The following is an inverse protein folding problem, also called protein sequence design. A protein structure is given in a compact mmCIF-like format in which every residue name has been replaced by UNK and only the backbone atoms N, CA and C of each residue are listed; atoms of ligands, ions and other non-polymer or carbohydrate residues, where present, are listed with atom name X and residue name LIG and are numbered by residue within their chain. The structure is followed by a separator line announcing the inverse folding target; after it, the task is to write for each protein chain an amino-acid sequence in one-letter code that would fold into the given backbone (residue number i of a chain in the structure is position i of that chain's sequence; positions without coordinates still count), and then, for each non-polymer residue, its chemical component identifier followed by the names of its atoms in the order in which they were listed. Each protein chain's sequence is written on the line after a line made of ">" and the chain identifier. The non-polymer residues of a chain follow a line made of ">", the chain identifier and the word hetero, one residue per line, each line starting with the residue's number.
data_IF_949874312756
#
_entry.id   IF_949874312756
#
_cell.length_a   1.000
_cell.length_b   1.000
_cell.length_c   1.000
_cell.angle_alpha   90.00
_cell.angle_beta   90.00
_cell.angle_gamma   90.00
#
_symmetry.space_group_name_H-M   'P 1'
#
loop_
_entity.id
_entity.type
_entity.pdbx_description
1 polymer ?
#
# COMPACT_ATOMS: atom_id res chain seq x y z
N UNK A 1 -6.31 19.79 25.47
CA UNK A 1 -5.38 18.38 24.43
C UNK A 1 -6.57 18.30 23.66
N UNK A 2 -6.66 18.56 21.80
CA UNK A 2 -7.08 17.61 21.24
C UNK A 2 -7.14 16.63 21.13
N UNK A 3 -8.24 16.09 21.16
CA UNK A 3 -8.37 14.39 21.27
C UNK A 3 -8.01 14.76 19.37
N UNK A 4 -7.32 13.30 19.08
CA UNK A 4 -7.16 13.33 18.13
C UNK A 4 -8.00 12.19 17.38
N UNK A 5 -8.75 12.33 16.59
CA UNK A 5 -10.36 11.77 15.91
C UNK A 5 -9.34 10.86 15.08
N UNK A 6 -10.11 9.35 15.52
CA UNK A 6 -9.65 8.28 14.67
C UNK A 6 -9.88 8.65 13.19
N UNK A 7 -9.46 8.58 12.15
CA UNK A 7 -10.19 8.97 10.72
C UNK A 7 -10.83 7.80 10.57
N UNK A 8 -11.51 7.96 9.23
CA UNK A 8 -13.05 7.16 8.85
C UNK A 8 -12.28 5.84 8.25
N UNK A 9 -12.85 4.93 8.57
CA UNK A 9 -11.90 3.49 7.89
C UNK A 9 -11.30 3.23 6.30
N UNK A 10 -12.87 3.77 5.88
CA UNK A 10 -12.24 4.40 4.50
C UNK A 10 -10.93 4.66 4.12
N UNK A 11 -10.56 6.39 4.57
CA UNK A 11 -9.69 7.29 4.92
C UNK A 11 -8.27 6.28 5.21
N UNK A 12 -8.65 5.26 6.48
CA UNK A 12 -7.31 4.17 6.29
C UNK A 12 -6.92 3.42 5.40
N UNK A 13 -8.22 2.59 5.12
CA UNK A 13 -7.82 1.75 3.47
C UNK A 13 -7.29 2.65 2.40
N UNK A 14 -7.56 3.75 2.37
CA UNK A 14 -6.92 4.40 1.14
C UNK A 14 -5.42 4.60 1.67
N UNK A 15 -5.45 4.66 2.54
CA UNK A 15 -3.72 5.35 3.48
C UNK A 15 -3.20 4.04 3.48
N UNK A 16 -3.56 2.65 3.41
CA UNK A 16 -2.57 2.08 4.36
C UNK A 16 -2.52 1.15 3.09
N UNK A 17 -3.60 0.93 1.86
CA UNK A 17 -4.05 0.14 1.05
C UNK A 17 -5.02 -0.83 1.76
N UNK A 18 -5.65 -1.77 0.83
CA UNK A 18 -6.53 -2.72 1.05
C UNK A 18 -5.35 -3.95 0.77
N UNK A 19 -6.18 -4.86 1.73
CA UNK A 19 -5.87 -6.43 1.77
C UNK A 19 -6.63 -7.22 1.00
N UNK A 20 -6.81 -8.31 0.78
CA UNK A 20 -7.67 -9.80 0.32
C UNK A 20 -8.49 -9.75 1.90
N UNK A 21 -7.92 -9.58 3.17
CA UNK A 21 -8.61 -10.10 4.79
C UNK A 21 -9.73 -8.94 4.87
N UNK A 22 -10.21 -9.13 5.85
CA UNK A 22 -10.93 -8.31 6.75
C UNK A 22 -10.56 -6.90 7.06
N UNK A 23 -9.42 -6.86 6.95
CA UNK A 23 -8.10 -5.59 7.34
C UNK A 23 -7.46 -5.15 6.74
N UNK A 24 -6.66 -3.98 7.18
CA UNK A 24 -5.54 -3.08 6.75
C UNK A 24 -4.63 -4.00 6.69
N UNK A 25 -3.37 -3.61 5.67
CA UNK A 25 -2.27 -4.44 5.99
C UNK A 25 -1.60 -3.74 7.18
N UNK A 26 -0.96 -4.29 8.16
CA UNK A 26 -0.38 -4.03 9.24
C UNK A 26 -0.21 -2.69 9.40
N UNK A 27 0.16 -1.96 10.59
CA UNK A 27 0.15 -0.44 10.89
C UNK A 27 1.71 -0.22 10.66
N UNK A 28 2.78 -1.25 10.68
CA UNK A 28 4.01 -1.11 10.87
C UNK A 28 4.70 -2.49 10.07
N UNK A 29 5.57 -1.73 8.89
CA UNK A 29 6.93 -2.44 8.31
C UNK A 29 8.02 -1.82 8.49
N UNK A 30 9.11 -2.78 8.10
CA UNK A 30 10.55 -2.95 8.12
C UNK A 30 10.83 -2.63 6.73
N UNK A 31 11.61 -1.86 5.99
CA UNK A 31 11.72 -1.67 4.91
C UNK A 31 13.81 -1.00 5.14
N UNK A 32 14.29 -2.13 4.18
CA UNK A 32 15.65 -2.13 3.57
C UNK A 32 15.60 -1.86 2.43
N UNK A 33 16.10 -0.55 1.71
CA UNK A 33 16.18 -0.54 0.24
C UNK A 33 18.02 -0.04 -0.24
N UNK A 34 17.95 -0.78 -1.35
CA UNK A 34 19.59 -0.50 -1.45
C UNK A 34 19.21 -0.32 -3.30
N UNK A 35 20.68 -0.10 -4.08
CA UNK A 35 20.30 0.30 -5.77
C UNK A 35 19.51 -0.66 -6.29
N UNK A 36 19.43 -2.30 -6.15
CA UNK A 36 19.26 -2.91 -6.39
C UNK A 36 18.16 -4.00 -5.79
N UNK A 37 17.81 -3.31 -4.57
CA UNK A 37 16.45 -4.85 -4.09
C UNK A 37 16.10 -4.02 -2.95
N UNK A 38 13.83 -3.84 -2.94
CA UNK A 38 13.47 -3.37 -1.36
C UNK A 38 13.52 -4.78 -0.47
N UNK A 39 13.86 -4.87 0.56
CA UNK A 39 13.52 -5.93 1.22
C UNK A 39 12.84 -5.42 2.17
N UNK A 40 11.55 -5.81 2.46
CA UNK A 40 10.25 -5.35 2.97
C UNK A 40 10.15 -6.58 3.90
N UNK A 41 9.39 -6.37 5.13
CA UNK A 41 9.01 -7.52 6.49
C UNK A 41 7.63 -6.85 7.16
N UNK A 42 6.63 -7.01 6.66
CA UNK A 42 5.49 -6.62 7.81
C UNK A 42 5.51 -6.81 8.90
N UNK A 43 4.95 -6.22 9.62
CA UNK A 43 4.99 -6.09 11.12
C UNK A 43 4.27 -7.55 11.73
N UNK A 44 3.73 -8.17 11.30
CA UNK A 44 3.50 -9.03 11.61
C UNK A 44 4.31 -10.44 11.48
N UNK A 45 5.11 -10.70 9.95
CA UNK A 45 5.59 -11.52 9.33
C UNK A 45 6.65 -11.86 10.22
N UNK A 46 7.58 -12.70 10.08
CA UNK A 46 8.77 -13.45 10.90
C UNK A 46 9.61 -13.56 9.62
N UNK A 47 9.72 -12.99 8.57
CA UNK A 47 10.57 -13.67 7.04
C UNK A 47 10.79 -12.09 6.64
N UNK A 48 11.73 -11.86 5.77
CA UNK A 48 11.39 -10.17 4.91
C UNK A 48 11.21 -11.23 3.41
N UNK A 49 10.39 -10.30 2.97
CA UNK A 49 10.49 -10.40 1.18
C UNK A 49 11.67 -9.21 0.82
N UNK A 50 12.37 -10.24 -0.59
CA UNK A 50 13.35 -9.26 -0.88
C UNK A 50 12.36 -8.98 -3.04
N UNK A 51 12.29 -7.77 -3.31
CA UNK A 51 11.88 -7.42 -4.72
C UNK A 51 12.70 -6.45 -5.19
N UNK A 52 12.91 -7.70 -6.58
CA UNK A 52 14.19 -6.52 -8.02
C UNK A 52 12.95 -5.92 -8.60
N UNK A 53 13.52 -5.34 -9.20
CA UNK A 53 12.65 -4.27 -10.37
C UNK A 53 12.01 -4.98 -10.86
N UNK A 54 11.63 -6.07 -11.49
CA UNK A 54 11.04 -7.33 -12.08
C UNK A 54 9.85 -8.02 -11.57
N UNK A 55 9.89 -7.47 -10.12
CA UNK A 55 8.93 -8.74 -8.89
C UNK A 55 7.50 -7.70 -8.90
N UNK A 56 7.23 -6.34 -9.55
CA UNK A 56 6.77 -4.79 -8.83
C UNK A 56 6.46 -4.57 -9.89
N UNK A 57 6.58 -5.13 -11.81
CA UNK A 57 6.20 -4.71 -12.98
C UNK A 57 4.75 -4.54 -13.32
N UNK A 58 5.00 -4.08 -14.91
CA UNK A 58 3.84 -3.90 -15.41
C UNK A 58 2.14 -4.12 -15.51
N UNK A 59 2.15 -5.88 -14.92
CA UNK A 59 1.23 -7.09 -14.78
C UNK A 59 0.70 -6.38 -13.71
N UNK A 60 1.23 -6.09 -12.44
CA UNK A 60 0.06 -5.66 -11.44
C UNK A 60 -0.13 -4.62 -11.32
N UNK A 61 -0.06 -3.41 -12.53
CA UNK A 61 -1.09 -1.81 -12.58
C UNK A 61 -0.45 -1.09 -11.40
N UNK A 62 0.42 -1.41 -10.14
CA UNK A 62 0.80 -0.65 -8.78
C UNK A 62 1.92 -1.21 -8.78
N UNK A 63 2.71 0.47 -8.17
CA UNK A 63 4.34 0.31 -8.25
C UNK A 63 4.73 0.62 -6.65
N UNK A 64 3.74 0.01 -5.44
CA UNK A 64 3.44 1.08 -4.05
C UNK A 64 5.07 0.58 -3.48
N UNK A 65 5.55 -0.81 -3.46
CA UNK A 65 7.55 -1.29 -3.00
C UNK A 65 8.07 -0.58 -3.86
N UNK A 66 7.95 -0.39 -5.15
CA UNK A 66 9.03 0.35 -6.07
C UNK A 66 9.32 1.64 -6.03
N UNK A 67 7.86 1.96 -5.32
CA UNK A 67 7.79 3.56 -4.92
C UNK A 67 9.31 3.71 -4.24
N UNK A 68 9.44 3.06 -3.06
CA UNK A 68 10.62 3.31 -2.08
C UNK A 68 11.60 3.57 -2.65
N UNK A 69 12.36 3.06 -4.39
CA UNK A 69 13.26 3.25 -5.09
C UNK A 69 13.16 4.46 -5.28
N UNK A 70 14.08 5.11 -4.44
CA UNK A 70 14.55 6.72 -4.88
C UNK A 70 15.20 6.84 -5.99
N UNK A 71 15.34 8.15 -7.18
CA UNK A 71 15.60 8.27 -8.11
C UNK A 71 16.78 8.52 -7.69
N UNK A 72 16.92 9.73 -6.62
CA UNK A 72 18.43 9.82 -6.36
C UNK A 72 18.95 9.32 -5.33
N UNK A 73 18.23 8.42 -4.14
CA UNK A 73 18.51 7.89 -3.25
C UNK A 73 17.94 6.32 -3.13
N UNK A 74 18.48 5.76 -1.69
CA UNK A 74 17.75 4.63 -1.16
C UNK A 74 16.49 4.57 -1.60
N UNK A 75 15.34 5.49 -0.74
CA UNK A 75 14.61 5.74 -0.52
C UNK A 75 13.39 6.75 -1.21
N UNK A 76 12.81 6.26 -1.65
CA UNK A 76 12.10 7.19 -2.87
C UNK A 76 10.89 7.83 -2.34
N UNK A 77 9.98 8.26 -3.04
CA UNK A 77 8.51 9.39 -2.35
C UNK A 77 8.88 9.89 -1.08
N UNK A 78 10.44 11.05 -1.12
CA UNK A 78 10.19 11.84 -0.39
C UNK A 78 10.37 13.48 -0.64
N UNK A 79 10.11 14.27 -0.04
CA UNK A 79 10.02 15.72 -0.34
C UNK A 79 11.43 16.01 -0.80
N UNK A 80 12.75 15.18 -0.80
CA UNK A 80 14.08 15.54 -1.93
C UNK A 80 13.91 15.01 -2.99
N UNK A 81 13.27 14.67 -3.49
CA UNK A 81 12.94 14.19 -4.83
C UNK A 81 12.34 15.16 -5.46
N UNK A 82 11.44 15.53 -4.98
CA UNK A 82 10.17 17.07 -5.32
C UNK A 82 11.18 18.11 -5.09
N UNK A 83 12.27 18.43 -4.24
CA UNK A 83 13.20 19.79 -3.99
C UNK A 83 13.81 20.28 -5.02
N UNK A 84 14.12 19.24 -6.05
CA UNK A 84 14.46 19.93 -7.05
C UNK A 84 14.17 20.84 -8.39
N UNK A 85 13.10 20.42 -8.50
CA UNK A 85 11.46 21.02 -9.30
C UNK A 85 11.05 22.38 -8.32
N UNK A 86 11.35 22.09 -6.85
CA UNK A 86 10.99 23.52 -5.92
C UNK A 86 11.45 24.82 -6.02
N UNK A 87 10.71 25.96 -6.10
CA UNK A 87 11.27 27.12 -6.63
C UNK A 87 11.03 28.04 -5.27
N UNK A 88 12.04 28.54 -5.04
CA UNK A 88 12.31 30.11 -3.98
C UNK A 88 11.42 30.80 -4.04
N UNK A 89 10.97 31.38 -3.20
CA UNK A 89 9.86 32.68 -3.47
C UNK A 89 10.46 33.46 -2.41
N UNK A 90 10.68 33.17 -1.16
CA UNK A 90 11.25 34.36 -0.41
C UNK A 90 12.28 33.61 0.18
N UNK A 91 13.00 34.21 1.43
CA UNK A 91 14.40 34.16 2.45
C UNK A 91 13.83 34.80 3.41
N UNK A 92 14.61 33.80 4.46
CA UNK A 92 14.85 34.45 6.03
C UNK A 92 16.53 34.10 6.49
N UNK A 93 16.75 34.74 7.41
CA UNK A 93 17.55 33.79 7.72
C UNK A 93 17.13 33.83 9.79
N UNK A 94 17.39 32.73 10.32
CA UNK A 94 17.26 32.57 11.58
C UNK A 94 18.75 31.84 12.66
N UNK A 95 19.33 32.84 12.87
CA UNK A 95 20.22 32.44 14.00
C UNK A 95 21.70 31.71 12.82
N UNK A 96 22.04 30.73 12.88
CA UNK A 96 23.15 30.13 11.70
C UNK A 96 22.20 29.56 10.59
N UNK A 97 20.72 29.21 10.64
CA UNK A 97 20.17 28.61 9.65
C UNK A 97 19.16 29.37 8.77
N UNK A 98 19.11 29.48 7.53
CA UNK A 98 18.29 29.89 6.11
C UNK A 98 17.42 29.09 6.77
N UNK A 99 15.89 29.98 6.34
CA UNK A 99 14.74 29.32 6.11
C UNK A 99 14.17 29.93 4.59
N UNK A 100 13.70 29.46 3.73
CA UNK A 100 13.18 29.28 2.51
C UNK A 100 11.81 29.16 2.50
N UNK A 101 11.16 30.43 2.30
CA UNK A 101 9.74 30.01 1.53
C UNK A 101 9.53 29.81 -0.24
N UNK A 102 9.13 28.20 -0.25
CA UNK A 102 9.32 28.11 -1.64
C UNK A 102 8.03 27.62 -2.06
N UNK A 103 7.83 27.03 -3.38
CA UNK A 103 6.50 26.62 -4.16
C UNK A 103 7.46 25.47 -5.06
N UNK A 104 6.22 24.57 -4.72
CA UNK A 104 6.72 23.47 -5.31
C UNK A 104 5.29 22.58 -6.32
N UNK A 105 5.96 22.38 -7.54
CA UNK A 105 5.04 21.69 -8.23
C UNK A 105 3.94 20.97 -8.22
N UNK A 106 2.52 21.00 -8.35
CA UNK A 106 1.93 19.41 -8.23
C UNK A 106 2.59 18.34 -9.01
N UNK A 107 3.24 18.50 -10.20
CA UNK A 107 3.97 17.50 -10.75
C UNK A 107 4.71 16.62 -9.89
N UNK A 108 5.65 17.54 -9.09
CA UNK A 108 6.55 17.37 -8.32
C UNK A 108 6.09 16.27 -7.01
N UNK A 109 4.89 17.02 -6.69
CA UNK A 109 4.08 15.85 -5.61
C UNK A 109 3.65 14.88 -5.54
N UNK A 110 3.04 15.07 -6.99
CA UNK A 110 2.59 13.59 -7.45
C UNK A 110 3.36 12.31 -7.25
N UNK A 111 4.82 12.69 -7.41
CA UNK A 111 5.80 11.86 -6.72
C UNK A 111 6.21 11.48 -5.62
N UNK A 112 5.61 11.91 -5.02
CA UNK A 112 5.47 12.04 -3.07
C UNK A 112 4.44 10.49 -2.65
N UNK A 113 3.66 9.94 -3.61
CA UNK A 113 2.70 9.04 -3.24
C UNK A 113 2.79 8.04 -4.40
N UNK A 114 2.74 6.56 -3.52
CA UNK A 114 2.69 4.88 -4.50
C UNK A 114 1.19 5.65 -5.27
N UNK A 115 1.28 4.96 -6.50
CA UNK A 115 0.42 5.45 -7.90
C UNK A 115 -1.01 5.22 -7.27
N UNK A 116 -1.45 4.08 -6.72
CA UNK A 116 -2.42 3.98 -5.75
C UNK A 116 -2.81 5.01 -4.95
N UNK A 117 -2.22 5.29 -3.88
CA UNK A 117 -2.67 6.64 -3.67
C UNK A 117 -2.72 7.98 -3.69
N UNK A 118 -1.78 7.73 -4.93
CA UNK A 118 -1.97 9.55 -5.94
C UNK A 118 -3.09 9.55 -6.82
N UNK A 119 -4.01 8.14 -7.28
CA UNK A 119 -5.37 8.53 -7.97
C UNK A 119 -6.18 8.51 -7.18
N UNK A 120 -6.82 8.65 -6.00
CA UNK A 120 -7.35 8.97 -4.93
C UNK A 120 -7.11 9.89 -4.45
N UNK A 121 -6.05 11.16 -4.24
CA UNK A 121 -5.83 12.42 -4.22
C UNK A 121 -6.21 13.54 -6.14
N UNK A 122 -7.87 14.24 -5.99
CA UNK A 122 -8.15 14.56 -7.02
C UNK A 122 -7.76 15.50 -7.80
N UNK A 123 -6.42 16.16 -6.90
CA UNK A 123 -5.56 17.03 -8.04
C UNK A 123 -4.73 16.41 -8.84
N UNK A 124 -4.62 14.97 -8.87
CA UNK A 124 -3.51 14.13 -9.24
C UNK A 124 -4.37 13.46 -10.51
N UNK A 125 -5.57 13.42 -10.51
CA UNK A 125 -6.62 12.47 -11.56
C UNK A 125 -6.71 12.76 -12.62
N UNK A 126 -6.49 12.07 -14.02
CA UNK A 126 -6.25 12.61 -15.21
C UNK A 126 -7.67 13.36 -15.68
N UNK A 127 -8.86 13.79 -14.59
CA UNK A 127 -10.37 13.89 -15.09
C UNK A 127 -10.57 14.92 -14.64
N UNK A 128 -9.28 15.67 -13.55
CA UNK A 128 -9.53 17.10 -12.38
C UNK A 128 -9.13 18.05 -13.80
N UNK A 129 -9.97 18.27 -14.40
CA UNK A 129 -10.47 19.84 -15.03
C UNK A 129 -9.60 20.99 -14.39
N UNK A 130 -8.90 21.52 -15.28
CA UNK A 130 -7.96 23.16 -15.16
C UNK A 130 -7.73 23.36 -13.51
N UNK A 131 -7.76 22.75 -12.83
CA UNK A 131 -7.76 23.01 -10.99
C UNK A 131 -6.19 23.47 -11.48
N UNK A 132 -6.32 25.10 -11.16
CA UNK A 132 -4.84 26.27 -11.30
C UNK A 132 -3.62 25.40 -10.74
N UNK A 133 -3.08 25.37 -11.96
CA UNK A 133 -1.44 25.03 -11.68
C UNK A 133 -1.00 25.83 -10.25
N UNK A 134 -1.43 26.14 -9.62
CA UNK A 134 -0.96 26.77 -7.97
C UNK A 134 -0.06 25.75 -7.50
N UNK A 135 1.06 26.50 -7.38
CA UNK A 135 1.88 25.47 -6.37
C UNK A 135 1.38 25.20 -5.04
N UNK A 136 2.20 24.30 -4.60
CA UNK A 136 2.19 23.58 -3.21
C UNK A 136 2.89 24.76 -2.22
N UNK A 137 3.09 25.13 -1.24
CA UNK A 137 3.29 25.63 -0.27
C UNK A 137 4.75 25.19 0.22
N UNK A 138 5.90 25.38 0.48
CA UNK A 138 6.97 24.36 1.12
C UNK A 138 7.97 25.42 1.08
N UNK A 139 8.26 25.03 2.76
CA UNK A 139 9.25 25.68 3.49
C UNK A 139 10.32 24.80 3.57
N UNK A 140 11.47 25.15 2.97
CA UNK A 140 13.31 24.59 3.39
C UNK A 140 13.80 25.50 4.17
N UNK A 141 14.78 24.25 4.81
CA UNK A 141 15.61 24.99 5.95
C UNK A 141 16.78 24.28 5.38
N UNK A 142 17.99 25.17 5.84
CA UNK A 142 18.89 24.65 5.56
C UNK A 142 20.36 25.03 6.66
N UNK A 143 21.79 24.21 6.82
CA UNK A 143 22.50 24.72 7.77
C UNK A 143 23.48 26.04 7.29
N UNK A 144 23.77 26.28 8.54
CA UNK A 144 25.22 26.92 7.86
C UNK A 144 26.08 26.70 7.06
N UNK A 145 25.99 25.60 6.61
CA UNK A 145 27.08 24.70 5.44
C UNK A 145 25.75 25.09 3.89
N UNK A 146 24.61 25.05 4.32
CA UNK A 146 23.20 24.78 3.18
C UNK A 146 22.86 23.33 2.61
N UNK A 147 23.32 23.32 3.78
CA UNK A 147 22.59 21.39 3.89
C UNK A 147 21.22 21.45 4.00
N UNK A 148 20.51 20.51 3.67
CA UNK A 148 18.86 20.58 3.85
C UNK A 148 18.63 20.40 5.42
N UNK A 149 18.23 20.69 6.26
CA UNK A 149 17.39 20.07 7.36
C UNK A 149 16.41 20.07 7.49
N UNK A 150 15.58 20.53 7.10
CA UNK A 150 14.11 20.19 7.30
C UNK A 150 13.40 20.77 5.77
N UNK A 151 12.25 19.85 5.78
CA UNK A 151 11.26 20.59 4.55
C UNK A 151 9.76 20.15 4.70
N UNK A 152 9.20 21.46 4.75
CA UNK A 152 7.73 20.55 5.28
C UNK A 152 6.47 21.14 3.71
N UNK A 153 6.15 20.39 3.47
CA UNK A 153 5.08 20.47 2.47
C UNK A 153 3.42 20.97 3.14
N UNK A 154 3.01 21.70 2.60
CA UNK A 154 1.26 22.08 2.69
C UNK A 154 0.52 21.28 1.43
N UNK A 155 0.11 20.36 1.61
CA UNK A 155 -0.77 19.71 0.58
C UNK A 155 -1.93 19.95 0.92
N UNK A 156 -2.34 20.63 1.46
CA UNK A 156 -3.95 20.74 1.71
C UNK A 156 -4.92 21.42 1.01
N UNK A 157 -4.42 21.69 -0.35
CA UNK A 157 -4.89 22.26 -1.49
C UNK A 157 -5.39 20.76 -2.49
N UNK A 158 -4.75 19.44 -2.49
CA UNK A 158 -5.12 18.77 -2.99
C UNK A 158 -5.98 17.64 -2.01
N UNK A 159 -6.57 18.05 -1.27
CA UNK A 159 -7.72 16.96 -0.65
C UNK A 159 -8.87 18.07 -0.97
N UNK A 160 -10.11 17.66 -0.76
CA UNK A 160 -11.19 17.49 -0.66
C UNK A 160 -11.36 17.31 -2.52
N UNK A 161 -12.32 16.45 -2.89
CA UNK A 161 -13.13 16.36 -3.71
C UNK A 161 -14.28 15.37 -2.92
N UNK A 162 -15.64 16.10 -3.22
CA UNK A 162 -16.96 15.53 -2.41
C UNK A 162 -16.49 13.67 -3.14
N UNK A 163 -17.52 13.04 -2.04
CA UNK A 163 -17.23 11.34 -2.49
C UNK A 163 -16.08 10.65 -2.18
N UNK A 164 -15.00 11.54 -2.02
CA UNK A 164 -13.78 10.89 -1.86
C UNK A 164 -13.24 10.51 -0.20
N UNK A 165 -12.31 8.95 -0.34
CA UNK A 165 -11.63 9.03 0.76
C UNK A 165 -11.39 9.80 2.01
N UNK A 166 -10.70 11.20 1.19
CA UNK A 166 -10.37 12.17 1.81
C UNK A 166 -11.18 13.49 2.26
N UNK A 167 -12.73 13.26 2.10
CA UNK A 167 -13.83 14.47 2.08
C UNK A 167 -13.62 15.03 2.98
N UNK A 168 -13.73 14.61 4.14
CA UNK A 168 -13.49 15.13 5.68
C UNK A 168 -12.04 15.76 5.93
N UNK A 169 -10.93 15.60 5.69
CA UNK A 169 -9.74 15.67 6.03
C UNK A 169 -9.67 17.50 5.26
N UNK A 170 -9.12 18.16 6.59
CA UNK A 170 -9.42 19.29 6.18
C UNK A 170 -7.42 19.89 6.14
N UNK A 171 -6.92 19.36 6.23
CA UNK A 171 -5.04 19.53 6.39
C UNK A 171 -4.23 18.16 5.69
N UNK A 172 -3.31 18.24 5.01
CA UNK A 172 -2.35 17.46 4.84
C UNK A 172 -0.93 18.07 4.81
N UNK A 173 -0.02 17.49 5.64
CA UNK A 173 1.08 17.48 5.55
C UNK A 173 2.31 16.64 5.31
N UNK A 174 3.27 17.33 5.03
CA UNK A 174 4.73 16.75 4.70
C UNK A 174 5.64 16.93 5.43
N UNK A 175 6.29 16.09 6.51
CA UNK A 175 7.54 16.93 7.09
C UNK A 175 8.52 16.37 6.86
N UNK A 176 9.70 16.55 6.55
CA UNK A 176 11.41 15.66 6.45
C UNK A 176 11.67 16.20 7.08
N UNK A 177 12.59 15.62 7.74
CA UNK A 177 13.68 16.41 8.90
C UNK A 177 15.23 15.48 8.73
N UNK A 178 15.92 16.02 8.25
CA UNK A 178 17.59 15.28 7.71
C UNK A 178 18.23 15.71 8.89
N UNK A 179 19.22 14.76 9.18
CA UNK A 179 20.62 14.96 9.80
C UNK A 179 21.36 13.57 10.05
N UNK A 180 22.47 14.04 10.51
CA UNK A 180 23.58 12.54 9.94
C UNK A 180 24.12 13.14 9.11
N UNK A 181 24.59 14.17 7.98
CA UNK A 181 24.76 14.88 7.15
C UNK A 181 26.25 13.91 7.10
N UNK A 182 27.02 13.87 6.45
CA UNK A 182 28.66 13.58 5.77
C UNK A 182 28.57 12.23 6.63
N UNK A 183 27.52 11.02 7.26
CA UNK A 183 27.79 10.24 7.90
C UNK A 183 27.74 8.87 7.29
N UNK A 184 28.74 7.30 7.26
CA UNK A 184 28.44 6.85 6.66
C UNK A 184 27.22 5.88 6.37
N UNK A 185 26.62 5.29 5.14
CA UNK A 185 25.59 5.23 4.84
C UNK A 185 25.60 3.79 5.76
N UNK A 186 24.04 3.19 6.38
CA UNK A 186 23.85 2.26 6.85
C UNK A 186 23.79 0.92 6.32
N UNK A 187 24.66 0.20 7.35
CA UNK A 187 24.57 -1.45 7.33
C UNK A 187 24.39 -2.38 7.32
N UNK A 188 22.68 -1.21 7.32
CA UNK A 188 21.88 -2.60 8.11
C UNK A 188 21.34 -3.86 7.11
N UNK A 189 21.23 -4.78 7.38
CA UNK A 189 20.88 -6.56 6.26
C UNK A 189 19.53 -6.71 7.13
N UNK A 190 19.06 -7.21 6.27
CA UNK A 190 17.83 -8.14 6.86
C UNK A 190 18.12 -9.00 7.96
N UNK A 191 17.18 -8.79 8.84
CA UNK A 191 17.70 -10.16 10.43
C UNK A 191 16.51 -11.13 9.91
N UNK A 192 17.05 -12.76 9.82
CA UNK A 192 16.37 -13.75 9.58
C UNK A 192 16.17 -14.34 8.69
N UNK A 193 14.87 -14.80 7.98
CA UNK A 193 14.74 -15.56 6.55
C UNK A 193 14.45 -14.46 5.62
N UNK A 194 15.00 -13.97 4.54
CA UNK A 194 14.78 -13.62 3.44
C UNK A 194 14.37 -14.76 2.20
N UNK A 195 13.50 -13.98 1.87
CA UNK A 195 12.36 -15.34 0.73
C UNK A 195 12.44 -14.13 -0.55
N UNK A 196 12.90 -14.55 -1.78
CA UNK A 196 12.63 -13.83 -3.01
C UNK A 196 11.06 -13.32 -3.42
N UNK A 197 10.45 -12.19 -3.72
CA UNK A 197 9.19 -11.86 -3.92
C UNK A 197 8.46 -12.90 -5.19
N UNK A 198 9.53 -12.72 -5.86
CA UNK A 198 8.96 -13.46 -7.49
C UNK A 198 8.56 -14.77 -7.24
N UNK A 199 8.80 -15.81 -5.93
CA UNK A 199 8.66 -16.91 -5.68
C UNK A 199 7.18 -17.27 -4.68
N UNK A 200 7.52 -16.23 -3.82
CA UNK A 200 6.81 -15.88 -2.28
C UNK A 200 5.36 -15.72 -2.59
N UNK A 201 5.46 -14.85 -3.53
CA UNK A 201 4.33 -13.54 -3.74
C UNK A 201 3.58 -14.05 -4.78
N UNK A 202 2.37 -14.21 -4.78
CA UNK A 202 1.14 -14.28 -5.74
C UNK A 202 -0.19 -14.23 -5.99
N UNK A 203 -0.94 -14.17 -6.78
CA UNK A 203 -2.47 -13.81 -6.65
C UNK A 203 -3.16 -14.96 -5.71
N UNK A 204 -4.36 -14.56 -4.95
CA UNK A 204 -4.53 -15.49 -4.25
C UNK A 204 -5.37 -16.42 -5.33
N UNK A 205 -5.63 -16.11 -6.56
CA UNK A 205 -6.78 -17.05 -7.58
C UNK A 205 -5.40 -18.27 -7.92
N UNK A 206 -4.27 -17.93 -7.48
CA UNK A 206 -3.07 -19.18 -8.11
C UNK A 206 -2.82 -20.28 -6.60
N UNK A 207 -3.34 -19.49 -5.38
CA UNK A 207 -3.03 -20.25 -4.24
C UNK A 207 -4.03 -21.70 -4.36
N UNK A 208 -3.24 -22.70 -3.95
CA UNK A 208 -4.11 -24.55 -4.07
C UNK A 208 -5.17 -24.30 -2.62
N UNK A 209 -6.13 -25.15 -3.25
CA UNK A 209 -6.82 -25.84 -1.66
C UNK A 209 -5.86 -25.97 -0.84
N UNK A 210 -6.28 -25.74 0.47
CA UNK A 210 -5.37 -26.46 1.91
C UNK A 210 -4.13 -25.51 1.73
N UNK A 211 -3.78 -23.96 1.03
CA UNK A 211 -2.90 -23.49 1.19
C UNK A 211 -3.06 -21.87 1.73
N UNK A 212 -1.92 -22.01 3.16
CA UNK A 212 -2.04 -20.69 3.63
C UNK A 212 -1.03 -19.89 3.05
N UNK A 213 -1.34 -18.12 3.41
CA UNK A 213 -1.20 -17.50 3.26
C UNK A 213 -0.62 -16.17 4.08
N UNK A 214 -0.46 -15.17 3.85
CA UNK A 214 -0.30 -13.99 4.32
C UNK A 214 -0.69 -12.77 3.30
N UNK A 215 -1.44 -12.06 4.04
CA UNK A 215 -2.17 -10.48 3.11
C UNK A 215 -1.02 -9.09 3.15
N UNK A 216 0.03 -9.58 4.20
CA UNK A 216 0.72 -7.98 3.66
C UNK A 216 1.97 -8.23 2.90
N UNK A 217 2.01 -8.08 1.63
CA UNK A 217 2.87 -8.64 0.40
C UNK A 217 3.81 -6.41 0.48
N UNK A 218 2.97 -5.82 0.89
CA UNK A 218 3.72 -4.15 1.16
C UNK A 218 3.64 -3.56 -0.43
N UNK A 219 2.68 -4.47 -1.14
CA UNK A 219 2.15 -4.00 -2.81
C UNK A 219 0.92 -3.34 -2.86
N UNK A 220 0.55 -3.32 -1.58
CA UNK A 220 -1.44 -2.58 -1.86
C UNK A 220 -1.68 -3.14 -2.63
N UNK A 221 -2.10 -4.37 -2.90
CA UNK A 221 -2.67 -5.15 -4.27
C UNK A 221 -3.39 -6.30 -3.02
N UNK A 222 -4.87 -5.98 -3.44
CA UNK A 222 -6.08 -6.86 -2.65
C UNK A 222 -6.00 -8.39 -3.27
N UNK A 223 -5.13 -8.79 -4.17
CA UNK A 223 -5.06 -9.92 -4.98
C UNK A 223 -3.92 -10.83 -4.66
N UNK A 224 -3.17 -9.88 -4.30
CA UNK A 224 -1.96 -10.74 -3.77
C UNK A 224 -1.44 -11.05 -2.45
N UNK A 225 -1.05 -12.07 -2.41
CA UNK A 225 -0.78 -13.03 -1.29
C UNK A 225 0.76 -13.36 -0.85
N UNK A 226 1.21 -13.28 0.05
CA UNK A 226 2.62 -14.53 0.63
C UNK A 226 2.08 -15.82 0.44
N UNK A 227 2.63 -16.55 -0.23
CA UNK A 227 2.24 -18.44 0.57
C UNK A 227 3.44 -18.67 2.06
N UNK A 228 2.82 -19.30 2.19
CA UNK A 228 3.29 -19.07 4.05
C UNK A 228 3.07 -21.13 3.94
N UNK A 229 4.29 -21.52 4.48
CA UNK A 229 3.78 -23.08 5.48
C UNK A 229 2.52 -23.02 6.45
N UNK A 230 1.84 -24.11 5.85
CA UNK A 230 0.58 -24.10 7.24
C UNK A 230 1.18 -24.58 8.61
N UNK A 231 2.30 -24.89 8.72
CA UNK A 231 2.23 -25.05 9.79
C UNK A 231 2.90 -23.91 10.75
N UNK A 232 3.09 -22.76 10.18
CA UNK A 232 3.81 -21.65 10.60
C UNK A 232 2.34 -20.79 11.03
N UNK A 233 2.47 -19.36 12.21
CA UNK A 233 1.11 -18.45 12.08
C UNK A 233 1.29 -17.99 10.56
N UNK A 234 -0.30 -18.06 10.16
CA UNK A 234 -0.40 -17.16 8.91
C UNK A 234 -1.57 -15.97 9.13
N UNK A 235 -2.08 -16.11 8.14
CA UNK A 235 -3.31 -14.98 8.04
C UNK A 235 -4.87 -15.77 7.23
N UNK A 236 -4.76 -16.04 6.89
CA UNK A 236 -5.84 -17.02 6.13
C UNK A 236 -5.17 -18.40 5.12
N UNK A 237 -6.31 -19.51 5.41
CA UNK A 237 -6.03 -20.53 4.89
C UNK A 237 -7.15 -20.76 3.78
N UNK A 238 -6.80 -21.18 2.26
CA UNK A 238 -7.67 -21.41 0.96
C UNK A 238 -8.15 -23.01 1.29
N UNK A 239 -9.70 -22.77 1.57
CA UNK A 239 -10.03 -24.37 1.49
C UNK A 239 -11.07 -24.36 -0.31
N UNK A 240 -11.46 -23.13 -0.41
CA UNK A 240 -12.18 -23.76 -2.03
C UNK A 240 -11.49 -22.78 -3.12
N UNK A 241 -11.50 -22.78 -4.48
CA UNK A 241 -11.78 -22.16 -5.61
C UNK A 241 -13.00 -22.82 -6.20
N UNK A 242 -13.70 -22.08 -7.03
CA UNK A 242 -14.88 -22.28 -7.87
C UNK A 242 -14.92 -21.90 -9.30
N UNK A 243 -15.38 -21.99 -10.30
CA UNK A 243 -15.53 -21.00 -11.29
C UNK A 243 -17.38 -20.64 -11.42
N UNK A 244 -17.78 -19.38 -11.37
CA UNK A 244 -19.01 -18.81 -11.05
C UNK A 244 -19.77 -18.44 -12.26
N UNK A 245 -19.01 -18.67 -13.32
CA UNK A 245 -19.86 -19.44 -15.02
C UNK A 245 -19.43 -18.37 -15.88
N UNK A 246 -19.69 -18.44 -16.91
CA UNK A 246 -19.27 -17.85 -18.35
C UNK A 246 -19.75 -16.38 -18.60
N UNK A 247 -19.39 -15.35 -18.99
CA UNK A 247 -19.70 -13.96 -19.93
C UNK A 247 -20.92 -13.57 -20.09
N UNK A 248 -21.47 -12.63 -20.26
CA UNK A 248 -21.09 -11.63 -19.22
C UNK A 248 -20.68 -10.96 -18.23
N UNK A 249 -19.95 -10.41 -17.14
CA UNK A 249 -20.34 -10.12 -15.89
C UNK A 249 -21.53 -9.46 -15.79
N UNK A 250 -22.00 -10.31 -14.10
CA UNK A 250 -22.91 -10.25 -13.70
C UNK A 250 -24.02 -8.90 -13.14
N UNK A 251 -22.56 -8.14 -13.34
CA UNK A 251 -22.77 -6.87 -12.23
C UNK A 251 -22.30 -7.33 -10.86
N UNK A 252 -21.73 -6.36 -10.09
CA UNK A 252 -20.72 -6.17 -8.87
C UNK A 252 -21.89 -7.17 -7.41
N UNK A 253 -22.98 -6.57 -7.85
CA UNK A 253 -23.86 -7.09 -6.35
C UNK A 253 -24.22 -8.53 -6.74
N UNK A 254 -24.44 -9.12 -7.87
CA UNK A 254 -25.10 -10.15 -8.17
C UNK A 254 -23.60 -11.13 -8.60
N UNK A 255 -22.47 -10.90 -8.89
CA UNK A 255 -20.81 -11.36 -9.00
C UNK A 255 -20.46 -12.01 -7.33
N UNK A 256 -21.26 -10.76 -6.25
CA UNK A 256 -20.82 -11.22 -4.75
C UNK A 256 -21.73 -11.97 -4.66
N UNK A 257 -23.10 -12.26 -5.03
CA UNK A 257 -23.94 -13.34 -4.22
C UNK A 257 -23.74 -14.52 -4.57
N UNK A 258 -23.20 -14.51 -5.75
CA UNK A 258 -22.91 -16.24 -6.70
C UNK A 258 -21.56 -16.33 -5.84
N UNK A 259 -20.50 -15.33 -5.45
CA UNK A 259 -19.78 -15.95 -4.62
C UNK A 259 -19.78 -16.23 -3.56
N UNK A 260 -20.34 -15.56 -2.69
CA UNK A 260 -21.05 -15.95 -1.18
C UNK A 260 -21.52 -17.72 -1.17
N UNK A 261 -22.88 -17.50 -2.49
CA UNK A 261 -23.30 -18.94 -2.36
C UNK A 261 -22.06 -20.07 -2.46
N UNK A 262 -21.41 -19.65 -3.49
CA UNK A 262 -20.49 -20.48 -3.89
C UNK A 262 -19.49 -21.63 -2.76
N UNK A 263 -19.09 -19.92 -2.06
CA UNK A 263 -17.99 -20.44 -0.92
C UNK A 263 -19.14 -20.85 0.71
N UNK A 264 -20.23 -20.76 0.58
CA UNK A 264 -20.91 -21.30 1.64
C UNK A 264 -21.00 -22.30 2.03
N UNK A 265 -21.37 -22.93 0.21
CA UNK A 265 -21.66 -24.37 -0.32
C UNK A 265 -20.44 -25.61 -0.18
N UNK A 266 -19.17 -24.56 -0.50
CA UNK A 266 -18.10 -25.33 -0.48
C UNK A 266 -17.15 -25.51 1.34
N UNK A 267 -17.61 -24.59 2.33
CA UNK A 267 -17.13 -24.72 3.29
C UNK A 267 -17.66 -26.01 3.48
N UNK A 268 -19.00 -25.96 3.83
CA UNK A 268 -19.70 -27.30 4.54
C UNK A 268 -18.74 -28.68 4.12
N UNK A 269 -18.36 -28.44 2.87
CA UNK A 269 -17.81 -30.33 2.10
C UNK A 269 -15.97 -29.87 2.52
N UNK A 270 -15.43 -28.74 3.17
CA UNK A 270 -13.85 -28.19 3.15
C UNK A 270 -13.51 -29.65 4.45
N UNK A 271 -12.22 -29.97 4.11
CA UNK A 271 -11.74 -30.74 5.75
C UNK A 271 -12.03 -29.41 7.04
N UNK A 272 -12.54 -30.33 7.57
CA UNK A 272 -12.86 -29.69 9.28
C UNK A 272 -11.39 -28.83 10.18
N UNK A 273 -10.43 -29.54 9.58
CA UNK A 273 -9.00 -29.31 10.11
C UNK A 273 -8.61 -28.19 9.63
N UNK A 274 -9.08 -27.31 8.26
CA UNK A 274 -9.02 -26.19 7.61
C UNK A 274 -9.63 -24.87 7.71
N UNK A 275 -11.24 -25.60 8.23
CA UNK A 275 -12.01 -24.55 8.48
C UNK A 275 -12.13 -24.71 10.00
N UNK A 276 -11.83 -24.77 10.61
CA UNK A 276 -11.71 -24.88 12.27
C UNK A 276 -10.27 -23.72 12.98
N UNK A 277 -9.78 -23.23 11.46
CA UNK A 277 -8.43 -22.31 11.43
C UNK A 277 -8.77 -20.96 11.94
N UNK A 278 -9.86 -20.79 11.27
CA UNK A 278 -10.78 -18.95 11.37
C UNK A 278 -10.88 -18.53 12.96
N UNK A 279 -11.09 -17.56 12.84
CA UNK A 279 -11.10 -16.63 13.83
C UNK A 279 -12.18 -17.32 14.92
N UNK A 280 -13.35 -16.81 14.05
CA UNK A 280 -14.94 -17.22 14.70
C UNK A 280 -15.23 -18.96 13.93
N UNK A 281 -15.86 -20.01 14.69
CA UNK A 281 -16.33 -20.76 14.20
C UNK A 281 -17.40 -20.52 12.77
N UNK A 282 -17.50 -21.12 11.56
CA UNK A 282 -18.21 -20.79 10.77
C UNK A 282 -17.56 -19.39 9.65
N UNK A 283 -16.57 -18.55 10.03
CA UNK A 283 -16.93 -17.32 9.49
C UNK A 283 -15.93 -17.76 8.04
N UNK A 284 -16.43 -17.59 7.40
CA UNK A 284 -14.85 -17.32 6.11
C UNK A 284 -14.91 -16.12 5.24
N UNK A 285 -14.25 -15.99 4.49
CA UNK A 285 -14.40 -14.96 3.48
C UNK A 285 -13.95 -15.52 2.12
N UNK A 286 -13.96 -14.69 1.07
CA UNK A 286 -14.06 -14.49 -0.69
C UNK A 286 -13.85 -13.73 -0.82
N UNK A 287 -12.73 -13.75 -1.78
CA UNK A 287 -12.34 -12.61 -3.34
C UNK A 287 -13.01 -13.54 -4.74
N UNK A 288 -13.45 -12.15 -5.41
CA UNK A 288 -13.70 -12.61 -6.86
C UNK A 288 -12.98 -12.24 -7.56
N UNK A 289 -13.17 -12.50 -9.04
CA UNK A 289 -12.90 -11.92 -9.96
C UNK A 289 -13.42 -10.75 -10.46
N UNK A 290 -12.43 -9.56 -10.60
CA UNK A 290 -12.70 -8.95 -11.08
C UNK A 290 -13.63 -8.43 -12.56
N UNK A 291 -14.38 -7.53 -12.77
CA UNK A 291 -14.91 -7.27 -14.10
C UNK A 291 -14.48 -7.91 -15.25
N UNK A 292 -13.18 -7.40 -15.63
CA UNK A 292 -11.98 -7.41 -16.47
C UNK A 292 -12.06 -9.28 -16.86
N UNK A 293 -11.65 -9.47 -15.62
CA UNK A 293 -11.04 -11.57 -15.55
C UNK A 293 -12.47 -12.19 -15.54
N UNK A 294 -13.48 -11.83 -15.35
CA UNK A 294 -14.97 -12.43 -15.74
C UNK A 294 -15.08 -12.15 -16.97
N UNK A 295 -14.98 -11.37 -17.81
CA UNK A 295 -15.04 -11.49 -19.13
C UNK A 295 -14.24 -12.27 -20.14
N UNK A 296 -12.77 -11.84 -19.51
CA UNK A 296 -12.17 -13.00 -20.28
C UNK A 296 -11.86 -14.39 -19.87
N UNK A 297 -12.46 -14.86 -19.15
CA UNK A 297 -12.63 -16.30 -18.41
C UNK A 297 -13.26 -16.77 -17.55
N UNK A 298 -14.45 -16.32 -17.70
CA UNK A 298 -15.66 -16.34 -16.52
C UNK A 298 -15.37 -16.32 -15.07
N UNK A 299 -15.91 -15.78 -14.67
CA UNK A 299 -15.32 -15.06 -13.40
C UNK A 299 -15.19 -16.17 -12.31
N UNK A 300 -14.57 -16.00 -11.22
CA UNK A 300 -13.69 -17.12 -10.52
C UNK A 300 -14.21 -16.40 -9.25
N UNK A 301 -13.98 -17.23 -7.79
CA UNK A 301 -13.75 -17.01 -6.81
C UNK A 301 -13.30 -17.89 -5.84
N UNK A 302 -12.43 -17.33 -4.81
CA UNK A 302 -11.39 -17.50 -3.90
C UNK A 302 -12.57 -17.86 -2.33
N UNK A 303 -12.05 -18.84 -1.87
CA UNK A 303 -12.54 -19.16 -0.09
C UNK A 303 -12.00 -19.20 0.00
N UNK A 304 -11.87 -18.65 1.88
CA UNK A 304 -10.36 -18.81 2.64
C UNK A 304 -11.08 -18.44 3.88
N UNK A 305 -10.69 -19.19 5.24
CA UNK A 305 -11.24 -19.00 6.53
C UNK A 305 -9.60 -17.49 6.46
N UNK A 306 -10.28 -16.78 7.75
CA UNK A 306 -8.96 -15.91 8.44
C UNK A 306 -8.88 -16.06 9.64
N UNK A 307 -7.44 -16.19 10.00
CA UNK A 307 -7.09 -16.99 11.24
C UNK A 307 -7.13 -15.91 12.17
N UNK A 308 -6.92 -15.95 13.58
CA UNK A 308 -6.81 -14.78 14.40
C UNK A 308 -5.86 -13.90 14.43
N UNK A 309 -4.91 -14.10 13.54
CA UNK A 309 -3.63 -13.30 12.89
C UNK A 309 -4.03 -12.80 12.09
N UNK A 310 -5.14 -12.77 11.26
CA UNK A 310 -5.12 -12.45 9.84
C UNK A 310 -6.31 -10.95 10.57
N UNK A 311 -6.50 -11.43 11.94
CA UNK A 311 -7.71 -10.17 12.36
C UNK A 311 -7.44 -9.56 13.45
N UNK A 312 -5.68 -9.33 13.86
CA UNK A 312 -4.94 -8.37 14.60
C UNK A 312 -5.05 -7.45 13.60
N UNK A 313 -5.67 -6.21 14.11
CA UNK A 313 -5.29 -5.10 13.56
C UNK A 313 -4.44 -3.96 14.83
#
# INVERSE_FOLDING_TARGET
>A
MATVEKPPQETKDTLLGATPGKGNPGHAARVLVDSQHVHYRAGSAAYWLRYTMGDTGPNFRVNAVDHLRGSEGPVGGTLLESLGATKATSRRTDGSQRVYAADMPRSAAAQLFPNDLGRKLPAFSPAGSSAENTPLPTTVSVDGRGRVTHVRADLSTILGSKGTAFEDMTSLTIDLRLSGHDTSKPTAKPDGTVRPAAEAVRSVGSVKPGGCFDFDTGQRLLDTVVGVPCSDAHDARLFAQRTLGTSPYPGKEAAREKAAAACSAAYDTAPGSWTSEADRPGDHWFMWSSQDEWDESGGAVSCFVITSRGTDD
#
